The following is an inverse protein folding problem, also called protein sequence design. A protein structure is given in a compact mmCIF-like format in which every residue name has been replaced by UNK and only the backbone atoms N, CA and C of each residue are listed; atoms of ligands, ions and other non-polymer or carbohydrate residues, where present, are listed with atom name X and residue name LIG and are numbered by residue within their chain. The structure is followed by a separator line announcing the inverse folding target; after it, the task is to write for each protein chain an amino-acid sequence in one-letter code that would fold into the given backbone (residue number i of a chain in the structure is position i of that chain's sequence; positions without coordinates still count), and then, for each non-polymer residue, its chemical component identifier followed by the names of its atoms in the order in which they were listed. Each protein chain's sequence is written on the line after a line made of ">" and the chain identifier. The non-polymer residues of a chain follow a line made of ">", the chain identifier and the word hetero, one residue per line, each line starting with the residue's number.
data_IF_626742838177
#
_entry.id   IF_626742838177
#
_cell.length_a   1.000
_cell.length_b   1.000
_cell.length_c   1.000
_cell.angle_alpha   90.00
_cell.angle_beta   90.00
_cell.angle_gamma   90.00
#
_symmetry.space_group_name_H-M   'P 1'
#
loop_
_entity.id
_entity.type
_entity.pdbx_description
1 polymer ?
#
# COMPACT_ATOMS: atom_id res chain seq x y z
N UNK A 1 19.21 -37.71 8.97
CA UNK A 1 18.55 -36.73 8.21
C UNK A 1 18.80 -35.63 8.30
N UNK A 2 20.01 -34.84 7.51
CA UNK A 2 19.88 -33.17 7.57
C UNK A 2 19.01 -32.64 6.78
N UNK A 3 17.91 -32.23 7.09
CA UNK A 3 17.26 -30.89 5.95
C UNK A 3 17.95 -29.93 5.39
N UNK A 4 18.42 -30.36 4.22
CA UNK A 4 19.07 -29.00 3.72
C UNK A 4 18.27 -28.06 2.87
N UNK A 5 18.37 -26.66 3.63
CA UNK A 5 17.03 -25.67 2.48
C UNK A 5 17.91 -24.83 1.44
N UNK A 6 17.89 -24.65 0.53
CA UNK A 6 18.42 -23.79 -0.42
C UNK A 6 17.75 -22.79 -0.37
N UNK A 7 18.22 -21.53 0.10
CA UNK A 7 17.75 -20.43 0.20
C UNK A 7 17.41 -19.81 -1.30
N UNK A 8 16.09 -19.67 -1.89
CA UNK A 8 15.91 -19.00 -3.27
C UNK A 8 16.09 -17.79 -2.79
N UNK A 9 17.00 -16.97 -3.57
CA UNK A 9 18.14 -15.81 -4.04
C UNK A 9 17.22 -14.93 -4.81
N UNK A 10 15.75 -15.69 -5.81
CA UNK A 10 15.01 -14.66 -6.81
C UNK A 10 14.75 -13.85 -6.64
N UNK A 11 14.63 -12.46 -7.11
CA UNK A 11 14.27 -10.99 -6.54
C UNK A 11 12.61 -10.85 -6.54
N UNK A 12 12.40 -10.78 -6.07
CA UNK A 12 11.01 -10.75 -6.28
C UNK A 12 9.85 -8.78 -6.28
N UNK A 13 10.06 -8.74 -7.53
CA UNK A 13 9.64 -7.78 -8.18
C UNK A 13 8.27 -7.16 -7.83
N UNK A 14 7.77 -6.09 -6.98
CA UNK A 14 6.60 -5.79 -6.72
C UNK A 14 6.72 -4.13 -7.03
N UNK A 15 5.03 -3.66 -6.74
CA UNK A 15 4.78 -2.26 -6.66
C UNK A 15 4.72 -2.09 -5.11
N UNK A 16 4.89 -0.74 -4.80
CA UNK A 16 5.70 -0.39 -3.59
C UNK A 16 4.70 0.75 -3.52
N UNK A 17 4.08 1.29 -2.86
CA UNK A 17 2.91 2.79 -2.53
C UNK A 17 3.53 3.02 -0.99
N UNK A 18 3.73 3.95 -0.54
CA UNK A 18 4.50 4.97 0.66
C UNK A 18 3.28 6.27 0.59
N UNK A 19 2.94 5.74 1.85
CA UNK A 19 1.52 7.00 1.98
C UNK A 19 1.84 7.71 3.40
N UNK A 20 1.56 9.14 3.53
CA UNK A 20 1.75 9.91 4.29
C UNK A 20 0.69 9.97 4.44
N UNK A 21 0.25 9.97 6.00
CA UNK A 21 -1.24 10.49 6.51
C UNK A 21 -1.41 11.49 7.46
N UNK A 22 -2.50 11.82 7.39
CA UNK A 22 -2.93 12.82 8.93
C UNK A 22 -3.06 12.06 9.91
N UNK A 23 -2.04 12.26 11.24
CA UNK A 23 -2.25 11.57 12.24
C UNK A 23 -3.44 11.50 12.87
N UNK A 24 -4.15 12.32 12.91
CA UNK A 24 -5.80 11.55 13.26
C UNK A 24 -6.55 10.88 12.13
N UNK A 25 -6.38 10.60 10.90
CA UNK A 25 -7.15 10.10 10.28
C UNK A 25 -7.39 8.72 10.54
N UNK A 26 -8.59 7.81 10.67
CA UNK A 26 -8.97 6.44 11.13
C UNK A 26 -8.24 5.34 10.31
N UNK A 27 -8.61 5.63 8.55
CA UNK A 27 -8.73 4.85 7.77
C UNK A 27 -8.18 4.81 6.60
N UNK A 28 -7.54 4.35 5.97
CA UNK A 28 -7.17 4.40 4.15
C UNK A 28 -7.44 3.06 3.39
N UNK A 29 -7.31 3.16 2.32
CA UNK A 29 -8.19 2.52 1.02
C UNK A 29 -7.26 2.51 -0.05
N UNK A 30 -6.81 1.29 -0.83
CA UNK A 30 -6.45 1.36 -1.82
C UNK A 30 -7.19 0.76 -2.74
N UNK A 31 -7.21 0.93 -4.18
CA UNK A 31 -8.16 0.93 -5.06
C UNK A 31 -7.48 0.84 -6.52
N UNK A 32 -7.67 -0.24 -7.33
CA UNK A 32 -7.76 -0.35 -9.09
C UNK A 32 -8.67 0.49 -9.46
N UNK A 33 -8.36 1.40 -10.29
CA UNK A 33 -9.36 2.64 -10.54
C UNK A 33 -9.64 2.52 -11.98
N UNK A 34 -9.34 1.14 -12.42
CA UNK A 34 -10.46 0.30 -14.11
C UNK A 34 -11.46 -0.26 -13.87
N UNK A 35 -10.93 -1.02 -12.50
CA UNK A 35 -12.04 -2.21 -12.04
C UNK A 35 -12.67 -1.63 -10.43
N UNK A 36 -12.45 -0.17 -10.14
CA UNK A 36 -13.23 0.18 -8.45
C UNK A 36 -12.73 -1.07 -7.84
N UNK A 37 -11.80 -2.26 -7.62
CA UNK A 37 -11.55 -3.03 -7.01
C UNK A 37 -10.68 -2.63 -5.86
N UNK A 38 -10.97 -2.63 -4.23
CA UNK A 38 -10.00 -2.87 -3.46
C UNK A 38 -9.13 -3.53 -3.51
N UNK A 39 -7.56 -3.13 -2.89
CA UNK A 39 -6.79 -3.62 -3.39
C UNK A 39 -6.18 -3.91 -1.67
N UNK A 40 -6.62 -2.84 -0.71
CA UNK A 40 -6.14 -2.93 0.53
C UNK A 40 -7.41 -1.69 1.08
N UNK A 41 -7.56 -2.34 2.47
CA UNK A 41 -8.08 -1.26 3.36
C UNK A 41 -7.88 -1.58 4.56
N UNK A 42 -7.46 -0.40 5.31
CA UNK A 42 -7.04 -0.42 7.21
C UNK A 42 -7.48 0.31 7.93
N UNK A 43 -7.11 0.37 9.71
CA UNK A 43 -6.85 1.45 10.12
C UNK A 43 -5.16 1.76 9.84
N UNK A 44 -5.31 3.28 9.84
CA UNK A 44 -4.00 4.08 9.83
C UNK A 44 -3.10 3.36 11.23
N UNK A 45 -2.00 3.04 10.59
CA UNK A 45 -0.35 2.16 11.33
C UNK A 45 -0.04 3.87 12.05
N UNK A 46 0.38 3.24 13.20
CA UNK A 46 0.89 4.09 14.41
C UNK A 46 2.08 4.47 14.00
N UNK A 47 2.90 4.05 13.01
CA UNK A 47 4.22 4.30 12.21
C UNK A 47 3.83 4.84 10.85
N UNK A 48 4.23 5.99 10.47
CA UNK A 48 4.15 6.90 9.45
C UNK A 48 5.78 7.09 8.45
N UNK A 49 5.76 6.64 7.27
CA UNK A 49 4.82 6.43 6.21
C UNK A 49 4.46 4.99 6.28
N UNK A 50 2.84 4.63 6.09
CA UNK A 50 2.67 3.15 5.85
C UNK A 50 3.00 2.73 4.30
N UNK A 51 3.42 1.41 4.32
CA UNK A 51 4.35 1.02 3.32
C UNK A 51 3.50 0.03 2.89
N UNK A 52 2.85 -0.31 1.86
CA UNK A 52 2.08 -1.24 0.93
C UNK A 52 2.58 -1.96 -0.59
N UNK A 53 2.97 -3.13 -0.18
CA UNK A 53 3.13 -4.11 -1.37
C UNK A 53 1.63 -4.04 -2.79
N UNK A 54 1.86 -3.56 -3.86
CA UNK A 54 1.20 -3.62 -4.74
C UNK A 54 1.49 -4.76 -6.17
N UNK A 55 0.11 -5.81 -6.63
CA UNK A 55 1.03 -5.99 -7.99
C UNK A 55 2.40 -5.05 -8.85
N UNK A 56 3.00 -6.19 -9.49
CA UNK A 56 4.04 -5.03 -10.63
C UNK A 56 3.38 -4.28 -11.59
N UNK A 57 2.12 -4.35 -11.99
CA UNK A 57 1.43 -3.80 -13.28
C UNK A 57 1.36 -2.24 -12.30
N UNK A 58 0.93 -2.14 -11.42
CA UNK A 58 1.29 -0.86 -10.72
C UNK A 58 2.17 -0.03 -11.18
N UNK A 59 3.19 -0.42 -11.08
CA UNK A 59 5.03 0.18 -10.90
C UNK A 59 4.49 0.70 -12.44
N UNK A 60 4.02 0.25 -13.39
CA UNK A 60 3.96 1.04 -15.26
C UNK A 60 2.72 1.57 -15.05
N UNK A 61 1.68 1.86 -14.74
CA UNK A 61 0.37 2.65 -14.74
C UNK A 61 0.14 3.23 -13.49
N UNK A 62 -0.58 4.09 -13.77
CA UNK A 62 -1.23 5.30 -12.97
C UNK A 62 -2.78 4.54 -12.46
N UNK A 63 -3.17 4.16 -12.34
CA UNK A 63 -4.19 3.25 -11.51
C UNK A 63 -4.67 2.70 -10.96
N UNK A 64 -4.01 2.97 -9.91
CA UNK A 64 -4.23 3.17 -8.21
C UNK A 64 -4.54 4.69 -7.84
N UNK A 65 -5.75 4.48 -7.23
CA UNK A 65 -5.99 5.58 -6.11
C UNK A 65 -6.55 5.43 -5.01
N UNK A 66 -5.70 6.16 -4.21
CA UNK A 66 -5.52 6.17 -2.63
C UNK A 66 -6.62 7.11 -1.82
N UNK A 67 -6.97 6.60 -0.65
CA UNK A 67 -8.58 7.43 0.02
C UNK A 67 -7.95 7.42 1.30
N UNK A 68 -7.87 8.10 1.99
CA UNK A 68 -7.98 8.50 3.78
C UNK A 68 -9.32 8.76 3.74
N UNK A 69 -9.95 8.19 4.90
CA UNK A 69 -10.94 8.65 5.82
C UNK A 69 -10.69 9.01 7.31
N UNK A 70 -11.50 10.21 7.09
CA UNK A 70 -11.52 11.07 8.63
C UNK A 70 -12.75 10.42 9.30
N UNK A 71 -13.31 10.18 10.50
CA UNK A 71 -14.42 9.49 10.84
C UNK A 71 -14.31 10.44 12.21
N UNK A 72 -13.71 11.28 12.41
CA UNK A 72 -13.84 12.14 13.93
C UNK A 72 -15.33 12.66 14.29
N UNK A 73 -15.60 12.88 15.07
CA UNK A 73 -16.56 13.08 15.80
C UNK A 73 -17.77 13.91 15.30
N UNK A 74 -16.77 14.93 14.44
CA UNK A 74 -17.11 16.58 14.40
C UNK A 74 -17.16 16.57 12.92
N UNK A 75 -16.90 15.85 12.30
CA UNK A 75 -17.04 15.36 10.46
C UNK A 75 -16.60 14.22 10.05
N UNK A 76 -17.89 13.94 8.70
CA UNK A 76 -16.77 12.82 8.11
C UNK A 76 -15.92 13.47 6.80
N UNK A 77 -14.91 13.31 6.99
CA UNK A 77 -14.27 14.09 5.90
C UNK A 77 -13.23 12.23 5.26
N UNK A 78 -13.18 12.68 3.56
CA UNK A 78 -12.29 12.25 2.94
C UNK A 78 -11.43 13.00 2.15
N UNK A 79 -10.19 12.73 1.69
CA UNK A 79 -9.16 13.04 0.89
C UNK A 79 -8.41 12.51 0.12
N UNK A 80 -8.68 12.02 -1.45
CA UNK A 80 -7.92 10.95 -2.37
C UNK A 80 -7.18 11.39 -3.23
N UNK A 81 -6.02 10.88 -3.01
CA UNK A 81 -5.10 10.99 -4.48
C UNK A 81 -4.83 9.69 -5.34
N UNK A 82 -5.64 10.26 -6.45
CA UNK A 82 -6.31 9.58 -8.14
C UNK A 82 -4.49 9.34 -8.95
N UNK A 83 -4.55 8.45 -9.75
CA UNK A 83 -3.35 8.42 -10.75
C UNK A 83 -1.93 7.98 -9.83
N UNK A 84 -2.20 7.32 -8.92
CA UNK A 84 -1.12 6.98 -8.09
C UNK A 84 -0.23 6.02 -8.85
N UNK A 85 1.29 6.03 -9.32
CA UNK A 85 1.86 4.92 -9.77
C UNK A 85 2.94 4.15 -8.29
N UNK A 86 2.87 3.19 -8.38
CA UNK A 86 3.66 2.32 -7.24
C UNK A 86 5.00 2.18 -8.01
N UNK A 87 6.42 2.40 -6.90
CA UNK A 87 7.41 2.67 -7.23
C UNK A 87 7.64 1.02 -7.45
N UNK A 88 9.02 0.73 -7.68
CA UNK A 88 9.44 -0.90 -8.99
C UNK A 88 10.28 -1.16 -6.87
N UNK A 89 9.85 -2.04 -6.19
CA UNK A 89 10.70 -2.54 -5.74
C UNK A 89 10.99 -3.84 -5.25
N UNK A 90 12.08 -4.66 -4.91
CA UNK A 90 12.44 -5.76 -4.39
C UNK A 90 11.54 -6.22 -2.86
N UNK A 91 10.67 -6.87 -2.94
CA UNK A 91 9.57 -7.13 -2.05
C UNK A 91 10.51 -7.54 -0.22
N UNK A 92 11.41 -8.40 -0.95
CA UNK A 92 11.99 -8.87 0.11
C UNK A 92 13.18 -7.77 1.10
N UNK A 93 13.38 -6.44 0.22
CA UNK A 93 14.17 -5.48 0.84
C UNK A 93 13.00 -4.58 1.77
N UNK A 94 11.44 -4.65 1.57
CA UNK A 94 10.70 -4.06 2.05
C UNK A 94 10.46 -4.14 3.86
N UNK A 95 10.53 -3.51 4.47
CA UNK A 95 9.90 -3.87 5.55
C UNK A 95 8.80 -2.93 5.46
N UNK A 96 6.93 -3.80 5.49
CA UNK A 96 6.02 -3.48 5.82
C UNK A 96 5.29 -3.06 7.36
N UNK A 97 4.61 -2.03 7.20
CA UNK A 97 4.11 -1.75 8.97
C UNK A 97 2.52 -1.57 8.40
N UNK A 98 1.85 -2.93 8.20
CA UNK A 98 0.38 -2.34 7.99
C UNK A 98 -0.39 -2.23 9.48
#
# INVERSE_FOLDING_TARGET
>A
MILSFKIDKSTYFAGMIELDFDPLSERYAVIDRKSLSLLWNGLTPATNPAKIIVPFEYTNSNNLAVIIFDETANGYNMVGNDKVQAQLVDARTVTLNP
#
